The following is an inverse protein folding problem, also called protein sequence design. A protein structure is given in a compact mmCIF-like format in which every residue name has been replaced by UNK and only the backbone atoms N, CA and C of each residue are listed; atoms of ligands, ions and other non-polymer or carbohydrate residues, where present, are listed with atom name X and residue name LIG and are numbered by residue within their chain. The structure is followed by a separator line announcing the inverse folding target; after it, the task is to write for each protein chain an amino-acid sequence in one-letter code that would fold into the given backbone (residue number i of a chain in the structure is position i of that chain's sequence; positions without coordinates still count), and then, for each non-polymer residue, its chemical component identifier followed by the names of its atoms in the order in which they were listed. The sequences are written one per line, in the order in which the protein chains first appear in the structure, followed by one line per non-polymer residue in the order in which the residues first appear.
data_IF_618940760715
#
_entry.id   IF_618940760715
#
_cell.length_a   1.000
_cell.length_b   1.000
_cell.length_c   1.000
_cell.angle_alpha   90.00
_cell.angle_beta   90.00
_cell.angle_gamma   90.00
#
_symmetry.space_group_name_H-M   'P 1'
#
loop_
_entity.id
_entity.type
_entity.pdbx_description
1 polymer ?
#
# COMPACT_ATOMS: atom_id res chain seq x y z
N UNK A 1 -14.38 -57.46 0.46
CA UNK A 1 -14.89 -55.63 0.23
C UNK A 1 -13.64 -55.16 0.59
N UNK A 2 -12.74 -54.82 -0.34
CA UNK A 2 -11.85 -54.19 -0.03
C UNK A 2 -11.16 -52.75 0.12
N UNK A 3 -11.41 -51.99 1.42
CA UNK A 3 -11.27 -50.72 1.79
C UNK A 3 -9.92 -50.39 0.99
N UNK A 4 -9.80 -49.63 -0.37
CA UNK A 4 -8.23 -49.12 -1.11
C UNK A 4 -9.14 -48.40 -1.88
N UNK A 5 -9.03 -46.74 -1.60
CA UNK A 5 -9.75 -46.07 -2.33
C UNK A 5 -8.57 -44.88 -1.35
N UNK A 6 -7.10 -44.93 -1.45
CA UNK A 6 -6.69 -44.09 -0.86
C UNK A 6 -6.02 -43.39 -2.59
N UNK A 7 -6.44 -42.08 -2.80
CA UNK A 7 -5.28 -41.44 -4.31
C UNK A 7 -4.46 -40.88 -3.90
N UNK A 8 -3.61 -41.95 -4.07
CA UNK A 8 -1.92 -41.68 -3.70
C UNK A 8 -1.34 -40.37 -4.99
N UNK A 9 -2.20 -38.95 -4.49
CA UNK A 9 -1.39 -38.05 -4.86
C UNK A 9 0.02 -38.08 -4.86
N UNK A 10 0.43 -38.17 -5.55
CA UNK A 10 2.18 -38.05 -5.54
C UNK A 10 2.64 -36.69 -5.56
N UNK A 11 3.85 -36.77 -5.01
CA UNK A 11 4.36 -35.23 -4.94
C UNK A 11 4.16 -34.19 -5.85
N UNK A 12 3.56 -33.37 -5.91
CA UNK A 12 2.88 -32.45 -6.79
C UNK A 12 4.22 -31.88 -7.55
N UNK A 13 3.99 -31.35 -8.65
CA UNK A 13 4.95 -30.90 -10.16
C UNK A 13 5.32 -29.63 -9.20
N UNK A 14 5.15 -28.72 -8.47
CA UNK A 14 4.90 -27.50 -7.43
C UNK A 14 6.22 -27.58 -6.59
N UNK A 15 6.80 -29.17 -5.93
CA UNK A 15 7.57 -28.74 -5.47
C UNK A 15 9.01 -28.69 -6.06
N UNK A 16 8.92 -28.19 -7.07
CA UNK A 16 10.25 -27.43 -7.93
C UNK A 16 10.69 -26.15 -7.81
N UNK A 17 9.19 -25.87 -7.44
CA UNK A 17 9.28 -23.73 -7.63
C UNK A 17 10.01 -23.90 -6.45
N UNK A 18 11.51 -22.62 -7.39
CA UNK A 18 12.18 -21.88 -6.66
C UNK A 18 11.95 -21.22 -5.32
N UNK A 19 12.92 -21.50 -4.22
CA UNK A 19 12.59 -20.81 -3.47
C UNK A 19 13.75 -19.36 -3.60
N UNK A 20 13.20 -18.28 -3.12
CA UNK A 20 14.18 -16.76 -2.96
C UNK A 20 13.97 -16.50 -1.69
N UNK A 21 14.90 -15.90 -1.42
CA UNK A 21 15.03 -15.53 -0.07
C UNK A 21 15.04 -13.62 -0.16
N UNK A 22 15.00 -12.82 0.71
CA UNK A 22 14.96 -11.56 0.66
C UNK A 22 16.25 -10.90 -0.04
N UNK A 23 17.80 -11.83 0.32
CA UNK A 23 18.84 -11.14 -0.40
C UNK A 23 18.80 -11.81 -1.69
N UNK A 24 18.40 -12.77 -2.24
CA UNK A 24 17.94 -13.24 -4.08
C UNK A 24 17.40 -12.03 -4.49
N UNK A 25 16.38 -11.95 -4.04
CA UNK A 25 15.12 -11.07 -4.53
C UNK A 25 15.51 -9.57 -4.56
N UNK A 26 16.46 -8.90 -3.72
CA UNK A 26 16.95 -7.65 -3.54
C UNK A 26 18.22 -7.76 -4.62
N UNK A 27 18.89 -8.59 -4.49
CA UNK A 27 20.51 -8.53 -5.48
C UNK A 27 19.32 -8.77 -6.82
N UNK A 28 18.35 -8.91 -7.20
CA UNK A 28 17.54 -9.28 -8.48
C UNK A 28 17.05 -7.87 -9.25
N UNK A 29 17.11 -7.09 -7.70
CA UNK A 29 16.21 -5.71 -8.33
C UNK A 29 17.76 -4.77 -9.30
N UNK A 30 17.16 -3.93 -10.11
CA UNK A 30 17.62 -2.68 -10.85
C UNK A 30 17.61 -1.94 -9.71
N UNK A 31 18.24 -1.01 -10.40
CA UNK A 31 18.47 0.85 -9.71
C UNK A 31 17.22 1.33 -9.49
N UNK A 32 16.97 1.58 -8.35
CA UNK A 32 15.45 2.65 -8.14
C UNK A 32 15.65 3.78 -8.46
N UNK A 33 14.11 4.41 -9.33
CA UNK A 33 14.07 5.83 -10.09
C UNK A 33 14.38 7.14 -8.64
N UNK A 34 14.73 7.87 -8.97
CA UNK A 34 15.22 8.70 -8.21
C UNK A 34 13.65 9.81 -8.08
N UNK A 35 12.97 9.44 -6.84
CA UNK A 35 12.13 10.22 -5.85
C UNK A 35 12.53 11.34 -4.59
N UNK A 36 11.07 12.43 -4.29
CA UNK A 36 11.60 12.49 -3.33
C UNK A 36 10.45 12.32 -2.11
N UNK A 37 10.97 12.37 -0.59
CA UNK A 37 10.21 12.01 0.75
C UNK A 37 8.77 13.61 0.37
N UNK A 38 9.03 14.28 -0.31
CA UNK A 38 8.31 15.62 0.18
C UNK A 38 7.51 15.24 -1.12
N UNK A 39 7.23 14.62 -1.82
CA UNK A 39 6.59 14.83 -3.26
C UNK A 39 5.80 13.22 -3.33
N UNK A 40 4.42 13.28 -3.20
CA UNK A 40 3.99 11.61 -3.98
C UNK A 40 5.05 11.53 -5.74
N UNK A 41 5.19 10.12 -5.93
CA UNK A 41 6.18 9.79 -7.40
C UNK A 41 5.32 10.07 -8.11
N UNK A 42 3.42 9.73 -8.41
CA UNK A 42 2.67 9.91 -9.05
C UNK A 42 1.20 9.95 -8.55
N UNK A 43 0.15 10.47 -9.36
CA UNK A 43 -0.93 10.42 -8.90
C UNK A 43 -1.89 10.26 -10.06
N UNK A 44 -3.22 9.72 -10.03
CA UNK A 44 -4.15 9.68 -10.65
C UNK A 44 -5.27 9.59 -10.72
N UNK A 45 -6.82 9.81 -11.17
CA UNK A 45 -8.24 9.38 -11.21
C UNK A 45 -8.43 8.38 -11.98
N UNK A 46 -8.83 7.11 -11.29
CA UNK A 46 -9.91 6.18 -12.43
C UNK A 46 -11.53 5.99 -11.85
N UNK A 47 -12.57 5.80 -12.72
CA UNK A 47 -13.91 5.54 -12.91
C UNK A 47 -13.71 4.00 -12.26
N UNK A 48 -13.87 4.09 -11.03
CA UNK A 48 -14.29 2.38 -10.54
C UNK A 48 -15.67 2.07 -9.89
N UNK A 49 -15.73 0.74 -9.49
CA UNK A 49 -16.93 0.67 -8.98
C UNK A 49 -17.05 0.84 -7.41
N UNK A 50 -17.80 1.28 -6.68
CA UNK A 50 -17.85 1.36 -5.46
C UNK A 50 -18.64 0.44 -4.87
N UNK A 51 -18.24 0.50 -3.27
CA UNK A 51 -19.40 -0.62 -2.56
C UNK A 51 -21.05 -0.73 -3.15
N UNK A 52 -21.66 0.05 -3.17
CA UNK A 52 -22.89 0.10 -3.94
C UNK A 52 -23.37 -0.28 -5.18
N UNK A 53 -22.18 -0.11 -5.84
CA UNK A 53 -22.71 -0.47 -7.39
C UNK A 53 -22.36 0.32 -7.60
N UNK A 54 -22.53 1.73 -7.90
CA UNK A 54 -22.54 2.68 -8.92
C UNK A 54 -20.59 3.08 -9.31
N UNK A 55 -20.17 3.68 -10.19
CA UNK A 55 -19.26 3.92 -10.70
C UNK A 55 -18.97 5.20 -10.70
N UNK A 56 -17.91 5.68 -9.70
CA UNK A 56 -17.75 6.85 -9.82
C UNK A 56 -15.95 7.54 -9.58
N UNK A 57 -15.75 8.93 -9.28
CA UNK A 57 -13.93 8.78 -10.13
C UNK A 57 -13.32 8.32 -8.63
N UNK A 58 -12.58 7.47 -8.75
CA UNK A 58 -11.26 7.48 -7.54
C UNK A 58 -10.28 7.94 -7.79
N UNK A 59 -9.12 8.92 -6.85
CA UNK A 59 -7.93 9.74 -7.06
C UNK A 59 -7.10 8.09 -6.37
N UNK A 60 -5.66 7.95 -7.30
CA UNK A 60 -5.22 7.19 -6.51
C UNK A 60 -3.40 8.06 -6.30
N UNK A 61 -3.37 8.27 -5.18
CA UNK A 61 -1.75 8.78 -4.71
C UNK A 61 -0.78 8.06 -4.37
N UNK A 62 0.00 7.81 -5.41
CA UNK A 62 1.39 6.78 -5.08
C UNK A 62 2.41 7.59 -4.51
N UNK A 63 2.27 7.25 -3.02
CA UNK A 63 3.04 8.05 -1.98
C UNK A 63 4.80 7.53 -2.19
N UNK A 64 5.80 8.27 -1.90
CA UNK A 64 6.76 7.91 -1.59
C UNK A 64 7.01 7.65 -0.30
N UNK A 65 8.01 6.78 -0.26
CA UNK A 65 8.32 6.21 0.90
C UNK A 65 9.52 4.89 1.28
N UNK A 66 9.71 4.68 2.29
CA UNK A 66 10.91 3.50 2.71
C UNK A 66 9.93 2.24 1.84
N UNK A 67 11.18 1.39 1.40
CA UNK A 67 10.96 0.10 0.86
C UNK A 67 10.20 -0.94 2.00
N UNK A 68 9.48 -1.73 1.49
CA UNK A 68 8.42 -2.29 2.00
C UNK A 68 9.62 -3.82 2.44
N UNK A 69 9.50 -3.92 3.71
CA UNK A 69 10.41 -4.83 4.34
C UNK A 69 9.85 -6.41 4.34
N UNK A 70 8.82 -6.04 3.50
CA UNK A 70 8.28 -8.02 2.81
C UNK A 70 8.98 -8.71 1.83
N UNK A 71 9.70 -8.29 0.85
CA UNK A 71 10.43 -7.62 -0.52
C UNK A 71 10.21 -8.69 -1.29
N UNK A 72 8.56 -8.57 -1.31
CA UNK A 72 7.97 -9.32 -2.26
C UNK A 72 8.42 -9.83 -3.83
N UNK A 73 8.44 -11.14 -4.06
CA UNK A 73 9.52 -11.34 -5.36
C UNK A 73 8.86 -10.55 -6.41
N UNK A 74 7.33 -10.34 -6.47
CA UNK A 74 6.77 -9.94 -7.72
C UNK A 74 6.05 -8.43 -7.39
N UNK A 75 6.67 -7.69 -6.46
CA UNK A 75 6.91 -6.17 -6.55
C UNK A 75 7.15 -5.55 -7.53
N UNK A 76 7.06 -4.50 -8.19
CA UNK A 76 7.25 -3.20 -8.73
C UNK A 76 8.02 -2.25 -8.00
N UNK A 77 6.36 -1.55 -7.22
CA UNK A 77 6.12 -0.44 -6.25
C UNK A 77 7.56 0.08 -5.66
N UNK A 78 8.64 -1.05 -5.12
CA UNK A 78 9.70 -1.18 -4.61
C UNK A 78 11.02 0.25 -5.85
N UNK A 79 10.58 0.35 -6.95
CA UNK A 79 11.49 0.61 -8.10
C UNK A 79 11.57 2.90 -7.62
N UNK A 80 10.11 2.99 -6.94
CA UNK A 80 9.69 4.51 -6.20
C UNK A 80 9.99 4.27 -4.81
N UNK A 81 10.99 4.01 -4.20
CA UNK A 81 10.79 3.93 -2.67
C UNK A 81 11.99 4.72 -2.51
N UNK A 82 12.04 4.87 -1.02
CA UNK A 82 13.36 5.23 -0.54
C UNK A 82 14.19 4.18 0.14
N UNK A 83 15.31 4.48 0.12
CA UNK A 83 16.18 3.45 1.71
C UNK A 83 15.87 3.90 3.07
N UNK A 84 16.04 4.97 3.32
CA UNK A 84 15.34 5.60 4.45
C UNK A 84 13.71 6.27 4.90
N UNK A 85 13.90 5.63 6.44
CA UNK A 85 12.35 6.45 6.37
C UNK A 85 12.26 7.45 5.80
N UNK A 86 11.21 8.38 5.67
CA UNK A 86 10.41 9.35 5.25
C UNK A 86 10.15 10.81 6.84
N UNK A 87 10.93 11.38 6.65
CA UNK A 87 10.85 12.72 7.58
C UNK A 87 9.34 12.61 8.56
N UNK A 88 8.93 13.01 9.74
CA UNK A 88 7.28 13.43 10.06
C UNK A 88 6.79 14.37 9.26
N UNK A 89 5.64 14.59 8.82
CA UNK A 89 5.34 15.30 8.14
C UNK A 89 5.10 15.37 6.94
N UNK A 90 5.98 14.24 6.63
CA UNK A 90 6.31 14.15 4.82
C UNK A 90 4.94 13.71 4.02
N UNK A 91 4.15 12.70 4.77
CA UNK A 91 3.46 12.09 4.04
C UNK A 91 2.09 12.70 3.54
N UNK A 92 1.72 13.84 4.72
CA UNK A 92 1.09 14.85 4.90
C UNK A 92 1.18 16.13 3.56
N UNK A 93 2.50 16.07 3.60
CA UNK A 93 3.09 17.47 2.31
C UNK A 93 2.59 16.73 0.95
N UNK A 94 2.80 15.07 1.22
CA UNK A 94 2.57 14.26 -0.51
C UNK A 94 0.84 14.68 -0.66
N UNK A 95 0.20 13.83 0.15
CA UNK A 95 -1.39 14.03 -0.20
C UNK A 95 -1.71 15.63 -0.08
N UNK A 96 -1.20 16.69 0.76
CA UNK A 96 -1.32 18.05 0.18
C UNK A 96 -0.92 18.21 -1.24
N UNK A 97 0.41 17.95 -1.96
CA UNK A 97 0.72 18.07 -3.47
C UNK A 97 -0.18 16.93 -4.17
N UNK A 98 -0.39 15.83 -4.02
CA UNK A 98 -1.45 15.43 -4.83
C UNK A 98 -3.04 15.63 -4.53
N UNK A 99 -3.47 16.15 -3.62
CA UNK A 99 -5.07 16.44 -3.79
C UNK A 99 -5.20 18.13 -4.33
N UNK A 100 -4.12 19.02 -4.85
CA UNK A 100 -3.82 20.31 -5.41
C UNK A 100 -3.78 19.99 -6.62
N UNK A 101 -3.03 18.57 -7.42
CA UNK A 101 -3.12 18.89 -8.59
C UNK A 101 -4.13 17.60 -9.32
N UNK A 102 -5.22 16.45 -8.51
CA UNK A 102 -5.96 15.96 -8.98
C UNK A 102 -7.51 16.80 -8.99
N UNK A 103 -8.64 16.45 -9.41
CA UNK A 103 -9.71 16.88 -9.70
C UNK A 103 -10.21 16.52 -8.45
N UNK A 104 -11.25 17.00 -8.25
CA UNK A 104 -11.87 16.86 -7.22
C UNK A 104 -13.14 15.42 -7.15
N UNK A 105 -12.34 14.56 -6.26
CA UNK A 105 -12.67 13.30 -5.75
C UNK A 105 -13.50 13.07 -4.10
N UNK A 106 -14.03 12.11 -4.45
CA UNK A 106 -14.87 11.64 -2.82
C UNK A 106 -14.28 9.81 -2.74
N UNK A 107 -13.31 9.64 -3.58
CA UNK A 107 -12.26 8.02 -2.93
C UNK A 107 -11.58 8.52 -3.39
N UNK A 108 -10.77 7.52 -2.14
CA UNK A 108 -9.09 8.17 -2.09
C UNK A 108 -8.24 6.55 -1.93
N UNK A 109 -7.16 6.18 -2.66
CA UNK A 109 -6.43 4.93 -2.20
C UNK A 109 -5.20 6.05 -2.42
N UNK A 110 -4.35 5.59 -0.93
CA UNK A 110 -3.37 5.68 -0.38
C UNK A 110 -2.14 4.55 -0.65
N UNK A 111 -1.45 4.45 -1.92
CA UNK A 111 -1.31 3.27 -2.47
C UNK A 111 0.70 3.75 -1.79
N UNK A 112 1.35 3.49 -0.83
CA UNK A 112 2.46 3.84 -0.30
C UNK A 112 3.72 3.13 -0.57
N UNK A 113 3.88 2.17 -1.14
CA UNK A 113 4.59 0.97 -1.87
C UNK A 113 5.39 0.43 -0.30
N UNK A 114 4.63 0.33 0.28
CA UNK A 114 5.22 -0.12 1.81
C UNK A 114 3.90 -0.63 2.37
N UNK A 115 3.59 0.01 3.79
CA UNK A 115 2.19 -1.10 4.53
C UNK A 115 2.02 0.49 5.08
N UNK A 116 0.85 0.88 5.29
CA UNK A 116 0.39 2.03 5.92
C UNK A 116 0.30 1.83 7.20
N UNK A 117 0.43 0.87 7.77
CA UNK A 117 0.37 0.75 9.50
C UNK A 117 2.07 0.61 9.78
N UNK A 118 2.94 0.82 8.77
CA UNK A 118 4.34 0.05 8.69
C UNK A 118 5.21 1.98 9.69
N UNK A 119 5.38 1.59 10.77
CA UNK A 119 6.23 2.59 11.56
C UNK A 119 7.00 3.48 10.59
N UNK A 120 7.92 2.74 9.90
CA UNK A 120 9.20 2.59 8.56
C UNK A 120 8.38 3.22 7.41
N UNK A 121 7.64 3.01 6.74
CA UNK A 121 6.79 3.99 6.50
C UNK A 121 5.99 5.18 6.48
N UNK A 122 5.07 4.96 7.16
CA UNK A 122 4.09 5.93 7.53
C UNK A 122 4.72 6.78 9.30
N UNK A 123 5.00 7.60 9.83
CA UNK A 123 5.64 7.98 10.70
C UNK A 123 4.05 7.84 11.61
N UNK A 124 3.95 7.21 12.65
CA UNK A 124 2.55 7.49 13.48
C UNK A 124 2.23 8.80 14.04
N UNK A 125 3.09 9.79 13.98
CA UNK A 125 2.65 10.85 14.49
C UNK A 125 2.07 11.95 13.10
N UNK A 126 2.22 11.50 12.21
CA UNK A 126 1.44 11.66 10.99
C UNK A 126 0.15 11.41 10.57
N UNK A 127 -0.67 10.05 11.34
CA UNK A 127 -2.07 9.46 11.29
C UNK A 127 -2.62 10.44 11.38
N UNK A 128 -2.71 11.50 12.57
CA UNK A 128 -3.85 12.65 13.07
C UNK A 128 -3.86 13.39 11.88
N UNK A 129 -2.64 13.40 11.06
CA UNK A 129 -1.98 15.11 10.02
C UNK A 129 -3.33 14.23 8.68
N UNK A 130 -2.56 13.29 8.14
CA UNK A 130 -2.87 12.50 7.14
C UNK A 130 -4.68 12.22 7.21
N UNK A 131 -5.22 12.21 8.48
CA UNK A 131 -7.03 11.98 8.53
C UNK A 131 -7.48 13.08 8.94
N UNK A 132 -6.87 14.04 8.65
CA UNK A 132 -7.02 15.67 8.83
C UNK A 132 -7.40 15.84 7.19
N UNK A 133 -6.49 15.60 6.16
CA UNK A 133 -6.78 15.90 4.76
C UNK A 133 -7.24 15.12 3.61
N UNK A 134 -7.71 14.07 5.03
CA UNK A 134 -8.76 13.22 4.04
C UNK A 134 -9.95 13.37 4.98
N UNK A 135 -10.66 14.27 5.44
CA UNK A 135 -11.78 14.41 6.30
C UNK A 135 -12.75 14.45 5.57
N UNK A 136 -12.67 15.02 3.73
CA UNK A 136 -13.93 15.02 2.92
C UNK A 136 -14.00 13.61 1.98
N UNK A 137 -13.06 12.95 2.36
CA UNK A 137 -13.29 11.74 1.56
C UNK A 137 -14.59 10.87 2.22
N UNK A 138 -15.41 10.32 1.35
CA UNK A 138 -15.86 9.47 2.00
C UNK A 138 -15.37 7.99 1.92
N UNK A 139 -14.65 7.82 1.34
CA UNK A 139 -13.54 6.48 1.41
C UNK A 139 -12.28 6.98 1.17
N UNK A 140 -11.65 5.88 1.87
CA UNK A 140 -10.38 5.98 2.11
C UNK A 140 -9.82 4.35 1.93
N UNK A 141 -8.92 4.40 1.07
CA UNK A 141 -8.35 2.86 0.90
C UNK A 141 -6.59 2.74 1.19
N UNK A 142 -6.17 2.25 2.11
CA UNK A 142 -4.93 2.18 2.47
C UNK A 142 -4.51 0.81 1.97
N UNK A 143 -2.96 0.93 1.72
CA UNK A 143 -2.58 -1.03 1.39
C UNK A 143 -1.91 -1.10 2.45
N UNK A 144 -1.76 -2.18 2.95
CA UNK A 144 -1.57 -2.57 4.48
C UNK A 144 -1.35 -4.21 4.64
N UNK A 145 -0.04 -4.52 4.72
CA UNK A 145 0.16 -6.47 4.88
C UNK A 145 -0.63 -6.80 6.47
N UNK A 146 -1.73 -7.84 6.57
CA UNK A 146 -2.30 -8.24 6.98
C UNK A 146 -1.56 -8.70 8.64
N UNK A 147 -0.22 -8.86 8.82
CA UNK A 147 0.55 -9.10 9.88
C UNK A 147 0.48 -7.68 10.62
N UNK A 148 0.14 -6.69 10.14
CA UNK A 148 0.31 -5.09 10.35
C UNK A 148 -0.59 -4.68 11.05
N UNK A 149 -2.11 -5.38 10.53
CA UNK A 149 -3.45 -5.15 11.13
C UNK A 149 -3.32 -5.40 12.58
N UNK A 150 -4.04 -3.90 13.51
CA UNK A 150 -4.19 -4.22 14.68
C UNK A 150 -5.05 -3.26 15.20
N UNK A 151 -4.86 -3.04 16.54
CA UNK A 151 -5.76 -2.09 17.14
C UNK A 151 -5.78 -0.39 15.80
N UNK A 152 -4.28 -0.67 15.89
CA UNK A 152 -3.64 1.17 15.05
C UNK A 152 -4.81 0.83 14.02
N UNK A 153 -5.24 0.09 12.96
CA UNK A 153 -5.90 0.21 12.36
C UNK A 153 -7.37 0.55 12.59
N UNK A 154 -7.96 0.04 13.75
CA UNK A 154 -9.09 0.82 14.20
C UNK A 154 -9.13 2.14 14.86
N UNK A 155 -8.22 2.46 15.55
CA UNK A 155 -7.79 4.53 16.38
C UNK A 155 -7.28 4.92 14.65
N UNK A 156 -6.69 4.59 13.44
CA UNK A 156 -6.62 5.55 12.69
C UNK A 156 -8.59 5.68 12.00
N UNK A 157 -9.10 4.74 11.78
CA UNK A 157 -10.56 4.56 11.27
C UNK A 157 -11.53 5.64 12.40
N UNK A 158 -11.33 5.99 13.09
CA UNK A 158 -11.80 6.51 13.90
C UNK A 158 -11.75 8.03 14.11
N UNK A 159 -10.58 8.39 13.24
CA UNK A 159 -10.47 10.09 12.71
C UNK A 159 -10.71 10.17 11.46
N UNK A 160 -11.56 9.02 10.52
CA UNK A 160 -11.85 9.68 9.12
C UNK A 160 -13.83 9.88 9.74
N UNK A 161 -13.91 11.01 8.59
CA UNK A 161 -15.57 10.86 9.00
C UNK A 161 -16.10 9.93 7.86
N UNK A 162 -15.32 9.33 6.67
CA UNK A 162 -15.80 8.46 5.70
C UNK A 162 -15.52 7.04 6.21
N UNK A 163 -15.53 6.03 5.24
CA UNK A 163 -14.99 4.98 5.92
C UNK A 163 -13.50 4.42 5.41
N UNK A 164 -12.61 3.36 5.59
CA UNK A 164 -11.88 3.27 5.42
C UNK A 164 -11.77 1.78 5.28
#
# INVERSE_FOLDING_TARGET
MSDDNRFHLGVPEWSTVPRFDDQAIIAARPARNLVSPWQPYHSLVEDERTADGTVEPVGTIFLTNRECPFHCLMCDLWKNTLTERVPTGAIPAQIDAALAALPPVRHVKLYNSGNFFDAQAIPPEDHAAIASRLHGMRTVIVENHPRLCGDVCGEFAARLPGEL
#
